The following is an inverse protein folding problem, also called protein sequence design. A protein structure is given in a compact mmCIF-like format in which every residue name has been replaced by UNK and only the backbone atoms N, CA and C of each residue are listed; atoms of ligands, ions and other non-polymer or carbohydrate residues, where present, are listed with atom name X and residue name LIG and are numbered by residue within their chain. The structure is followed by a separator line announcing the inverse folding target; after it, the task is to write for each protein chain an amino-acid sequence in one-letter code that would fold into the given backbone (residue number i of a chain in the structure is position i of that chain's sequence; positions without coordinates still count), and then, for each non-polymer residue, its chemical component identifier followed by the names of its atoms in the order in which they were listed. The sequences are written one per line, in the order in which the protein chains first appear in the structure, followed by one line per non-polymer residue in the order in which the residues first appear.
data_IF_255174516661
#
_entry.id   IF_255174516661
#
_cell.length_a   1.000
_cell.length_b   1.000
_cell.length_c   1.000
_cell.angle_alpha   90.00
_cell.angle_beta   90.00
_cell.angle_gamma   90.00
#
_symmetry.space_group_name_H-M   'P 1'
#
loop_
_entity.id
_entity.type
_entity.pdbx_description
1 polymer ?
#
# COMPACT_ATOMS: atom_id res chain seq x y z
N UNK A 1 -13.63 -20.88 49.00
CA UNK A 1 -13.01 -20.79 48.06
C UNK A 1 -13.38 -19.38 47.11
N UNK A 2 -12.92 -18.37 47.14
CA UNK A 2 -13.43 -17.33 46.72
C UNK A 2 -12.69 -16.36 45.64
N UNK A 3 -10.96 -16.99 45.80
CA UNK A 3 -10.13 -16.64 44.83
C UNK A 3 -10.50 -16.65 43.61
N UNK A 4 -11.15 -17.48 42.73
CA UNK A 4 -11.56 -18.30 41.28
C UNK A 4 -12.11 -17.33 40.30
N UNK A 5 -12.89 -16.84 41.18
CA UNK A 5 -14.02 -16.64 39.71
C UNK A 5 -13.24 -14.56 39.15
N UNK A 6 -12.86 -14.07 40.58
CA UNK A 6 -12.82 -12.34 40.41
C UNK A 6 -11.12 -12.42 39.69
N UNK A 7 -10.79 -13.33 40.03
CA UNK A 7 -9.29 -13.30 38.98
C UNK A 7 -9.41 -13.93 37.73
N UNK A 8 -10.82 -14.97 37.47
CA UNK A 8 -10.57 -15.85 35.70
C UNK A 8 -11.49 -14.19 35.28
N UNK A 9 -12.10 -13.40 35.97
CA UNK A 9 -12.98 -12.52 35.03
C UNK A 9 -11.92 -11.37 34.73
N UNK A 10 -11.20 -10.84 35.22
CA UNK A 10 -9.87 -10.22 35.53
C UNK A 10 -8.84 -10.27 34.43
N UNK A 11 -9.07 -11.59 34.10
CA UNK A 11 -7.79 -12.15 33.32
C UNK A 11 -8.42 -12.23 31.60
N UNK A 12 -9.87 -12.79 31.72
CA UNK A 12 -10.56 -12.32 30.27
C UNK A 12 -10.56 -11.28 29.82
N UNK A 13 -10.73 -10.38 30.63
CA UNK A 13 -11.20 -8.99 30.66
C UNK A 13 -9.44 -8.22 29.75
N UNK A 14 -8.89 -8.73 30.68
CA UNK A 14 -7.20 -8.23 30.07
C UNK A 14 -6.83 -8.73 28.83
N UNK A 15 -7.72 -10.32 28.56
CA UNK A 15 -7.09 -10.54 27.22
C UNK A 15 -7.78 -10.25 25.86
N UNK A 16 -9.07 -9.57 26.53
CA UNK A 16 -9.54 -8.76 25.79
C UNK A 16 -9.48 -7.45 25.28
N UNK A 17 -8.83 -6.90 26.47
CA UNK A 17 -8.18 -5.63 25.92
C UNK A 17 -6.78 -5.60 25.21
N UNK A 18 -6.23 -6.67 25.39
CA UNK A 18 -5.23 -6.84 24.40
C UNK A 18 -5.28 -7.34 22.93
N UNK A 19 -6.81 -8.16 22.79
CA UNK A 19 -7.51 -8.57 21.31
C UNK A 19 -7.83 -6.72 20.61
N UNK A 20 -8.37 -6.05 21.38
CA UNK A 20 -8.68 -5.02 20.79
C UNK A 20 -7.88 -3.95 20.78
N UNK A 21 -6.45 -3.93 21.01
CA UNK A 21 -5.45 -2.79 20.78
C UNK A 21 -4.80 -3.71 19.57
N UNK A 22 -4.33 -5.23 19.35
CA UNK A 22 -4.21 -5.79 18.27
C UNK A 22 -5.15 -5.39 17.18
N UNK A 23 -6.18 -5.80 17.29
CA UNK A 23 -7.31 -5.39 16.11
C UNK A 23 -6.99 -4.09 15.88
N UNK A 24 -7.02 -3.01 16.37
CA UNK A 24 -7.04 -1.59 16.27
C UNK A 24 -5.59 -1.21 15.29
N UNK A 25 -4.86 -1.91 15.82
CA UNK A 25 -3.33 -1.47 15.29
C UNK A 25 -2.96 -2.60 13.56
N UNK A 26 -3.87 -3.53 13.81
CA UNK A 26 -3.92 -3.83 12.24
C UNK A 26 -4.80 -3.29 11.07
N UNK A 27 -6.00 -2.73 12.32
CA UNK A 27 -6.71 -1.94 10.87
C UNK A 27 -6.10 -0.88 10.58
N UNK A 28 -5.35 0.18 11.75
CA UNK A 28 -4.98 0.88 11.31
C UNK A 28 -3.78 0.88 10.27
N UNK A 29 -3.17 -0.61 9.93
CA UNK A 29 -1.92 -0.93 9.38
C UNK A 29 -2.53 -1.30 8.05
N UNK A 30 -3.83 -1.94 8.13
CA UNK A 30 -4.61 -2.19 6.82
C UNK A 30 -5.22 -0.80 6.36
N UNK A 31 -5.72 0.03 6.37
CA UNK A 31 -6.18 1.22 6.09
C UNK A 31 -4.81 2.13 6.01
N UNK A 32 -3.85 2.40 6.10
CA UNK A 32 -2.57 2.33 5.97
C UNK A 32 -2.14 2.11 4.48
N UNK A 33 -2.00 0.70 4.27
CA UNK A 33 -1.66 0.13 2.88
C UNK A 33 -2.95 0.44 2.18
N UNK A 34 -4.27 0.72 2.20
CA UNK A 34 -5.07 0.75 1.48
C UNK A 34 -5.37 1.68 0.75
N UNK A 35 -4.78 2.69 1.46
CA UNK A 35 -4.78 4.42 1.21
C UNK A 35 -3.71 4.44 0.24
N UNK A 36 -2.06 4.39 0.74
CA UNK A 36 -1.38 4.26 -0.22
C UNK A 36 -1.65 3.37 -1.57
N UNK A 37 -2.35 2.11 -1.60
CA UNK A 37 -2.15 1.51 -2.89
C UNK A 37 -3.39 2.05 -3.57
N UNK A 38 -4.34 3.07 -2.92
CA UNK A 38 -5.23 3.97 -3.51
C UNK A 38 -4.31 4.69 -4.74
N UNK A 39 -3.61 5.73 -3.82
CA UNK A 39 -2.70 6.66 -4.07
C UNK A 39 -1.75 6.29 -5.13
N UNK A 40 -0.83 5.10 -5.08
CA UNK A 40 -0.05 4.22 -5.93
C UNK A 40 -1.25 4.22 -7.48
N UNK A 41 -2.40 3.52 -7.28
CA UNK A 41 -3.12 3.01 -8.54
C UNK A 41 -3.16 4.95 -9.17
N UNK A 42 -3.79 6.04 -8.70
CA UNK A 42 -4.22 7.01 -9.45
C UNK A 42 -2.60 7.46 -10.07
N UNK A 43 -1.63 7.21 -9.65
CA UNK A 43 -0.26 7.72 -9.89
C UNK A 43 -0.18 6.70 -11.25
N UNK A 44 -0.42 5.58 -11.16
CA UNK A 44 -0.39 4.52 -12.42
C UNK A 44 -1.28 4.83 -13.51
N UNK A 45 -2.13 5.29 -13.40
CA UNK A 45 -3.42 5.94 -13.97
C UNK A 45 -3.06 6.89 -14.54
N UNK A 46 -2.34 8.00 -13.92
CA UNK A 46 -1.51 9.19 -14.76
C UNK A 46 -0.42 8.62 -15.31
N UNK A 47 0.32 8.09 -14.79
CA UNK A 47 1.58 6.91 -15.91
C UNK A 47 0.96 6.63 -17.53
N UNK A 48 -0.43 5.70 -16.93
CA UNK A 48 -0.93 5.34 -17.86
C UNK A 48 -1.37 6.60 -19.17
N UNK A 49 -2.01 7.19 -18.40
CA UNK A 49 -2.48 8.86 -19.26
C UNK A 49 -1.48 9.20 -19.87
N UNK A 50 -0.14 9.59 -19.21
CA UNK A 50 0.36 10.53 -19.79
C UNK A 50 2.44 9.88 -19.26
N UNK A 51 2.60 9.00 -20.15
CA UNK A 51 3.87 8.17 -19.88
C UNK A 51 5.19 9.35 -20.25
N UNK A 52 5.17 10.05 -20.61
CA UNK A 52 5.90 10.85 -21.22
C UNK A 52 6.14 11.92 -19.60
N UNK A 53 5.21 12.09 -18.77
CA UNK A 53 5.70 13.20 -17.80
C UNK A 53 6.15 12.00 -16.86
N UNK A 54 6.28 10.60 -16.65
CA UNK A 54 6.61 10.17 -15.18
C UNK A 54 7.41 9.06 -15.30
N UNK A 55 8.22 9.17 -13.96
CA UNK A 55 9.02 8.56 -14.12
C UNK A 55 9.03 7.01 -12.92
N UNK A 56 9.36 6.32 -13.42
CA UNK A 56 9.47 4.96 -12.17
C UNK A 56 11.35 4.66 -12.08
N UNK A 57 11.83 4.39 -11.33
CA UNK A 57 13.05 4.98 -10.49
C UNK A 57 13.05 3.05 -9.86
N UNK A 58 14.36 2.39 -9.87
CA UNK A 58 14.53 1.27 -9.23
C UNK A 58 14.98 1.36 -7.91
N UNK A 59 15.23 0.79 -6.59
CA UNK A 59 15.74 1.59 -5.55
C UNK A 59 17.32 2.20 -5.51
N UNK A 60 18.08 2.23 -6.65
CA UNK A 60 19.46 3.05 -6.86
C UNK A 60 19.15 4.40 -7.50
N UNK A 61 17.92 4.71 -7.85
CA UNK A 61 17.83 5.89 -8.72
C UNK A 61 17.74 5.34 -9.96
N UNK A 62 17.77 4.14 -10.98
CA UNK A 62 17.78 4.02 -12.14
C UNK A 62 16.18 4.74 -12.99
N UNK A 63 16.76 4.79 -13.61
CA UNK A 63 15.36 4.82 -14.62
C UNK A 63 14.94 3.70 -15.30
N UNK A 64 13.70 3.21 -14.46
CA UNK A 64 13.06 1.98 -15.46
C UNK A 64 11.73 2.13 -16.13
N UNK A 65 11.14 3.40 -16.53
CA UNK A 65 10.34 3.65 -16.79
C UNK A 65 9.99 2.88 -18.14
N UNK A 66 10.40 2.69 -18.66
CA UNK A 66 10.00 1.92 -20.29
C UNK A 66 9.80 0.18 -19.96
N UNK A 67 10.33 0.25 -19.51
CA UNK A 67 10.90 -1.49 -19.05
C UNK A 67 9.61 -1.83 -17.91
N UNK A 68 9.13 -1.11 -17.08
CA UNK A 68 8.46 -1.26 -15.74
C UNK A 68 6.96 -1.37 -16.99
N UNK A 69 6.71 0.06 -17.99
CA UNK A 69 5.68 0.37 -18.74
C UNK A 69 5.18 -0.95 -19.76
N UNK A 70 6.13 -1.48 -20.64
CA UNK A 70 6.34 -2.71 -21.19
C UNK A 70 5.88 -3.89 -20.83
N UNK A 71 6.17 -4.01 -19.34
CA UNK A 71 6.06 -5.49 -18.11
C UNK A 71 4.55 -5.33 -18.03
N UNK A 72 4.31 -4.39 -17.77
CA UNK A 72 2.51 -4.00 -16.98
C UNK A 72 1.48 -3.43 -18.18
N UNK A 73 1.85 -3.06 -18.97
CA UNK A 73 1.40 -2.20 -19.91
C UNK A 73 -0.18 -2.50 -20.22
N UNK A 74 -0.15 -3.76 -20.91
CA UNK A 74 -1.60 -4.71 -20.77
C UNK A 74 -2.68 -5.17 -19.71
N UNK A 75 -2.02 -5.10 -18.44
CA UNK A 75 -2.49 -4.99 -17.07
C UNK A 75 -2.74 -3.11 -16.97
N UNK A 76 -2.39 -2.47 -17.07
CA UNK A 76 -2.53 -0.96 -16.56
C UNK A 76 -3.80 -0.64 -17.59
N UNK A 77 -3.56 -0.92 -18.88
CA UNK A 77 -4.85 -1.15 -19.97
C UNK A 77 -6.22 -1.70 -19.66
N UNK A 78 -6.20 -2.49 -18.78
CA UNK A 78 -7.32 -3.39 -17.74
C UNK A 78 -7.58 -2.80 -17.22
N UNK A 79 -6.92 -1.59 -16.42
CA UNK A 79 -7.67 -1.10 -15.18
C UNK A 79 -6.87 -2.29 -13.92
N UNK A 80 -6.05 -3.25 -14.43
CA UNK A 80 -5.70 -4.19 -13.22
C UNK A 80 -3.89 -3.63 -12.64
N UNK A 81 -4.29 -2.63 -11.82
CA UNK A 81 -2.30 -2.26 -11.31
C UNK A 81 -2.02 -3.49 -10.22
N UNK A 82 -2.92 -4.03 -9.76
CA UNK A 82 -2.15 -5.24 -8.47
C UNK A 82 -1.25 -5.58 -8.65
N UNK A 83 -0.59 -6.16 -10.22
CA UNK A 83 0.90 -6.59 -10.39
C UNK A 83 1.49 -5.32 -10.37
N UNK A 84 1.50 -4.62 -10.58
CA UNK A 84 2.72 -3.14 -11.00
C UNK A 84 3.01 -2.70 -9.58
N UNK A 85 1.65 -1.95 -8.84
CA UNK A 85 1.50 -2.21 -7.18
C UNK A 85 2.24 -2.76 -6.56
N UNK A 86 2.28 -4.26 -6.50
CA UNK A 86 2.55 -5.38 -5.98
C UNK A 86 4.34 -4.90 -6.67
N UNK A 87 5.25 -5.12 -7.40
CA UNK A 87 6.15 -4.93 -7.93
C UNK A 87 7.08 -3.59 -7.31
N UNK A 88 6.39 -3.02 -7.30
CA UNK A 88 6.81 -1.20 -7.31
C UNK A 88 7.08 -1.37 -5.32
N UNK A 89 6.21 -2.13 -4.64
CA UNK A 89 6.41 -2.65 -3.02
C UNK A 89 7.49 -3.31 -3.12
N UNK A 90 7.51 -4.53 -3.62
CA UNK A 90 8.32 -5.57 -3.60
C UNK A 90 9.98 -5.65 -3.70
N UNK A 91 10.13 -4.00 -4.78
CA UNK A 91 10.90 -3.95 -5.14
C UNK A 91 12.02 -2.74 -4.51
N UNK A 92 11.13 -1.86 -3.89
CA UNK A 92 10.99 -0.95 -3.66
C UNK A 92 11.60 0.32 -4.71
N UNK A 93 10.90 0.52 -5.92
CA UNK A 93 10.83 1.33 -6.96
C UNK A 93 10.22 2.47 -6.44
N UNK A 94 10.72 4.03 -6.76
CA UNK A 94 10.23 5.08 -6.62
C UNK A 94 9.03 5.54 -7.90
N UNK A 95 7.48 5.73 -8.07
CA UNK A 95 6.84 6.80 -8.90
C UNK A 95 7.37 7.94 -8.55
N UNK A 96 7.06 8.63 -9.56
CA UNK A 96 6.93 10.29 -9.51
C UNK A 96 6.22 10.51 -10.70
N UNK A 97 5.05 11.19 -10.59
CA UNK A 97 4.57 11.93 -12.08
C UNK A 97 4.74 13.52 -12.35
N UNK A 98 5.82 13.86 -13.68
CA UNK A 98 5.40 15.11 -13.33
C UNK A 98 4.29 16.01 -14.05
N UNK A 99 2.81 15.72 -12.79
CA UNK A 99 2.14 16.49 -12.94
C UNK A 99 2.50 18.13 -12.74
N UNK A 100 2.31 18.72 -13.69
CA UNK A 100 2.69 20.19 -12.97
C UNK A 100 1.07 20.92 -12.08
N UNK A 101 0.93 20.68 -10.61
CA UNK A 101 -0.01 20.78 -10.13
C UNK A 101 -0.18 22.20 -10.49
N UNK A 102 -1.03 22.70 -11.77
CA UNK A 102 -2.07 23.60 -11.97
C UNK A 102 -2.79 24.28 -10.74
N UNK A 103 -2.04 24.74 -9.23
CA UNK A 103 -2.81 25.52 -8.70
C UNK A 103 -2.93 26.64 -9.31
#
# INVERSE_FOLDING_TARGET
MKYNLVTKKNIAIATFIILVIIATVCFDYFRTQNANNQELTKVLQAVEQNPVSSKVEDKNGKDITEEFLSKYLDDLKKGNYSKAIKEIRERHYSVSTNQKSTS
#
